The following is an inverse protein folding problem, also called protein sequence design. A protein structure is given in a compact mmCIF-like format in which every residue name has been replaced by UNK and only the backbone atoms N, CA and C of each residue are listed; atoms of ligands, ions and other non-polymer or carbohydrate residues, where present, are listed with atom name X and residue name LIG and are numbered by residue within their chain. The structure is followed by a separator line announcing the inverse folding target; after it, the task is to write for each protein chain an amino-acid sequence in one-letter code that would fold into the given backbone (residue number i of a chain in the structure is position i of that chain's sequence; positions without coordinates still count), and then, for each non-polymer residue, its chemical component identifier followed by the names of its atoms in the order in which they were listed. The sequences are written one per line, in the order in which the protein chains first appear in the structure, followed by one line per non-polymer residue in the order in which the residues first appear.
data_IF_513036081371
#
_entry.id   IF_513036081371
#
_cell.length_a   1.000
_cell.length_b   1.000
_cell.length_c   1.000
_cell.angle_alpha   90.00
_cell.angle_beta   90.00
_cell.angle_gamma   90.00
#
_symmetry.space_group_name_H-M   'P 1'
#
loop_
_entity.id
_entity.type
_entity.pdbx_description
1 polymer ?
#
# COMPACT_ATOMS: atom_id res chain seq x y z
N UNK A 1 -8.51 -16.61 -20.09
CA UNK A 1 -7.45 -15.64 -20.00
C UNK A 1 -6.79 -14.84 -21.21
N UNK A 2 -7.38 -14.36 -21.65
CA UNK A 2 -7.13 -13.63 -23.38
C UNK A 2 -6.96 -12.08 -22.99
N UNK A 3 -6.91 -11.44 -21.65
CA UNK A 3 -6.83 -10.07 -21.60
C UNK A 3 -5.25 -9.91 -21.02
N UNK A 4 -4.14 -10.28 -20.50
CA UNK A 4 -3.34 -9.99 -20.15
C UNK A 4 -2.22 -10.08 -20.87
N UNK A 5 -1.20 -8.93 -21.72
CA UNK A 5 -0.52 -8.82 -22.79
C UNK A 5 0.54 -8.34 -21.85
N UNK A 6 2.22 -8.48 -22.88
CA UNK A 6 3.38 -8.65 -21.97
C UNK A 6 3.50 -7.09 -21.67
N UNK A 7 3.28 -5.87 -22.40
CA UNK A 7 3.09 -4.60 -22.19
C UNK A 7 2.36 -4.05 -20.72
N UNK A 8 1.60 -5.01 -20.42
CA UNK A 8 0.41 -4.55 -19.63
C UNK A 8 0.78 -5.09 -18.37
N UNK A 9 1.80 -6.56 -18.19
CA UNK A 9 2.07 -7.16 -16.87
C UNK A 9 3.44 -6.15 -16.67
N UNK A 10 3.97 -5.81 -17.64
CA UNK A 10 5.20 -5.17 -17.09
C UNK A 10 4.96 -3.44 -16.62
N UNK A 11 3.61 -2.78 -17.12
CA UNK A 11 3.23 -1.70 -16.47
C UNK A 11 2.69 -1.60 -14.93
N UNK A 12 2.71 -3.45 -14.35
CA UNK A 12 1.87 -3.35 -13.28
C UNK A 12 2.83 -3.46 -12.30
N UNK A 13 4.20 -3.50 -12.68
CA UNK A 13 5.38 -3.33 -11.45
C UNK A 13 5.44 -1.48 -11.50
N UNK A 14 4.73 -0.62 -11.90
CA UNK A 14 5.01 0.75 -11.44
C UNK A 14 4.67 0.95 -10.59
N UNK A 15 2.92 0.53 -9.90
CA UNK A 15 2.68 1.36 -8.50
C UNK A 15 3.14 0.64 -7.95
N UNK A 16 3.88 -0.60 -7.91
CA UNK A 16 4.68 -1.55 -6.63
C UNK A 16 6.28 -0.78 -6.12
N UNK A 17 6.69 -0.23 -7.65
CA UNK A 17 8.07 0.66 -7.58
C UNK A 17 7.60 1.92 -6.67
N UNK A 18 6.68 2.50 -6.96
CA UNK A 18 6.16 3.69 -6.45
C UNK A 18 5.72 3.41 -4.98
N UNK A 19 5.13 2.40 -4.91
CA UNK A 19 4.65 1.92 -3.11
C UNK A 19 6.18 2.20 -2.35
N UNK A 20 7.01 1.45 -3.18
CA UNK A 20 8.47 0.89 -2.07
C UNK A 20 9.50 2.32 -2.18
N UNK A 21 9.60 3.19 -2.99
CA UNK A 21 9.94 4.33 -2.95
C UNK A 21 9.68 4.96 -1.70
N UNK A 22 7.92 4.91 -1.90
CA UNK A 22 7.41 6.10 -1.32
C UNK A 22 7.46 5.14 0.65
N UNK A 23 7.73 4.23 0.74
CA UNK A 23 8.06 3.16 1.71
C UNK A 23 9.26 3.55 2.39
N UNK A 24 10.00 3.36 1.64
CA UNK A 24 11.74 4.04 2.14
C UNK A 24 12.13 4.92 2.49
N UNK A 25 11.34 6.12 1.95
CA UNK A 25 11.53 7.50 2.24
C UNK A 25 10.57 7.67 3.71
N UNK A 26 9.65 7.10 4.00
CA UNK A 26 8.69 7.39 4.94
C UNK A 26 9.58 6.74 6.29
N UNK A 27 10.14 5.00 5.96
CA UNK A 27 10.96 4.67 6.70
C UNK A 27 12.32 5.37 7.41
N UNK A 28 13.12 5.77 6.41
CA UNK A 28 14.12 7.10 6.71
C UNK A 28 13.91 8.18 7.23
N UNK A 29 12.81 8.79 6.83
CA UNK A 29 12.25 10.34 7.99
C UNK A 29 11.69 9.69 9.37
N UNK A 30 11.09 8.41 9.14
CA UNK A 30 10.44 8.88 10.59
C UNK A 30 11.43 6.96 11.54
N UNK A 31 12.46 6.69 11.20
CA UNK A 31 13.30 6.09 11.68
C UNK A 31 13.89 6.49 13.47
N UNK A 32 13.97 7.99 13.44
CA UNK A 32 14.78 8.29 14.67
C UNK A 32 12.97 9.05 15.60
N UNK A 33 12.02 8.83 14.88
CA UNK A 33 10.42 9.60 15.27
C UNK A 33 9.73 8.27 15.87
N UNK A 34 10.05 6.94 15.73
CA UNK A 34 8.86 6.27 16.16
C UNK A 34 9.79 5.68 16.99
N UNK A 35 9.54 4.83 17.91
CA UNK A 35 10.02 3.55 19.08
C UNK A 35 10.48 2.46 18.16
N UNK A 36 11.03 2.02 18.89
CA UNK A 36 11.64 0.68 17.86
C UNK A 36 10.15 -0.20 17.95
N UNK A 37 9.91 -0.54 18.32
CA UNK A 37 8.41 -1.18 17.97
C UNK A 37 7.37 -0.69 16.87
N UNK A 38 6.98 0.35 16.98
CA UNK A 38 6.27 1.42 16.29
C UNK A 38 6.96 1.21 14.81
N UNK A 39 8.48 1.31 14.55
CA UNK A 39 9.38 1.75 13.50
C UNK A 39 9.22 -0.14 12.67
N UNK A 40 9.54 -0.80 13.76
CA UNK A 40 9.39 -2.52 13.41
C UNK A 40 7.71 -2.60 12.07
N UNK A 41 6.83 -2.38 12.87
CA UNK A 41 5.39 -2.70 12.47
C UNK A 41 5.22 -1.86 11.30
N UNK A 42 5.90 -0.53 10.92
CA UNK A 42 5.86 0.26 9.85
C UNK A 42 6.58 -1.03 9.08
N UNK A 43 7.79 -1.04 9.32
CA UNK A 43 8.73 -1.78 8.40
C UNK A 43 7.76 -2.68 7.83
N UNK A 44 7.52 -3.78 9.05
CA UNK A 44 7.05 -4.86 8.53
C UNK A 44 6.05 -5.43 7.34
N UNK A 45 5.37 -4.34 8.36
CA UNK A 45 3.64 -3.95 7.22
C UNK A 45 4.39 -3.60 5.69
N UNK A 46 5.29 -2.26 5.73
CA UNK A 46 5.63 -1.77 4.58
C UNK A 46 6.57 -3.61 3.14
N UNK A 47 7.10 -4.26 4.09
CA UNK A 47 7.41 -5.48 3.22
C UNK A 47 6.14 -5.99 2.71
N UNK A 48 5.55 -6.50 3.82
CA UNK A 48 3.96 -7.16 3.60
C UNK A 48 3.17 -6.97 2.34
N UNK A 49 3.32 -5.61 1.92
CA UNK A 49 2.42 -4.58 0.93
C UNK A 49 2.81 -4.43 -0.22
N UNK A 50 4.36 -4.53 -0.05
CA UNK A 50 5.42 -4.87 -1.51
C UNK A 50 5.66 -5.76 -2.11
N UNK A 51 6.14 -7.30 -0.93
CA UNK A 51 6.04 -8.31 -1.31
C UNK A 51 4.99 -8.96 -1.89
N UNK A 52 3.52 -8.83 -1.54
CA UNK A 52 2.38 -8.76 -2.09
C UNK A 52 1.58 -8.17 -3.22
N UNK A 53 2.18 -6.81 -3.77
CA UNK A 53 1.99 -6.70 -5.05
C UNK A 53 3.26 -7.34 -5.90
N UNK A 54 4.22 -7.30 -5.71
CA UNK A 54 5.47 -8.22 -6.39
C UNK A 54 5.15 -9.19 -7.15
N UNK A 55 4.74 -10.02 -5.39
CA UNK A 55 3.77 -11.21 -6.54
C UNK A 55 2.76 -11.32 -7.12
N UNK A 56 1.85 -10.19 -7.08
CA UNK A 56 0.98 -10.51 -8.48
C UNK A 56 2.00 -10.12 -9.28
N UNK A 57 2.35 -8.93 -9.50
CA UNK A 57 3.26 -8.26 -10.89
C UNK A 57 3.50 -9.34 -11.63
N UNK A 58 4.25 -10.32 -10.81
CA UNK A 58 5.31 -11.71 -11.14
C UNK A 58 4.10 -12.55 -12.14
N UNK A 59 3.13 -12.63 -10.94
CA UNK A 59 1.91 -13.87 -11.65
C UNK A 59 1.58 -13.41 -13.32
N UNK A 60 1.37 -12.33 -13.18
CA UNK A 60 0.68 -11.87 -14.83
C UNK A 60 2.16 -11.92 -15.65
N UNK A 61 3.10 -11.65 -15.53
CA UNK A 61 3.93 -11.64 -16.33
C UNK A 61 4.48 -12.98 -16.74
N UNK A 62 4.06 -13.82 -16.05
CA UNK A 62 4.27 -15.50 -16.03
C UNK A 62 3.47 -16.23 -16.94
N UNK A 63 1.84 -15.35 -17.04
CA UNK A 63 0.97 -15.84 -17.24
C UNK A 63 1.13 -15.36 -18.86
N UNK A 64 1.63 -13.58 -19.13
CA UNK A 64 1.69 -13.46 -20.55
C UNK A 64 3.09 -13.58 -21.20
N UNK A 65 3.94 -14.23 -20.52
CA UNK A 65 5.04 -15.09 -20.88
C UNK A 65 4.49 -16.54 -21.44
N UNK A 66 3.61 -17.25 -21.29
CA UNK A 66 2.91 -18.29 -21.13
C UNK A 66 4.16 -19.24 -20.87
N UNK A 67 4.63 -19.06 -19.64
CA UNK A 67 5.76 -19.54 -18.84
C UNK A 67 4.81 -20.62 -18.02
N UNK A 68 4.21 -20.15 -17.15
CA UNK A 68 3.31 -20.94 -15.78
C UNK A 68 2.04 -20.46 -15.50
N UNK A 69 1.09 -20.88 -15.25
CA UNK A 69 0.17 -20.37 -13.98
C UNK A 69 0.65 -20.55 -12.54
N UNK A 70 1.20 -19.87 -12.06
CA UNK A 70 1.74 -20.04 -10.83
C UNK A 70 -0.06 -18.99 -10.01
N UNK A 71 -0.85 -19.78 -9.52
CA UNK A 71 -2.08 -19.03 -9.19
C UNK A 71 -1.47 -18.62 -7.31
N UNK A 72 -1.03 -19.40 -6.89
CA UNK A 72 0.00 -19.46 -5.81
C UNK A 72 -0.02 -17.42 -5.12
N UNK A 73 0.55 -16.87 -6.38
CA UNK A 73 1.22 -15.87 -6.54
C UNK A 73 0.21 -14.57 -6.65
N UNK A 74 -0.84 -15.11 -7.43
CA UNK A 74 -2.06 -14.35 -7.61
C UNK A 74 -3.29 -14.04 -5.96
N UNK A 75 -3.14 -15.27 -5.33
CA UNK A 75 -3.93 -15.62 -4.25
C UNK A 75 -3.41 -15.19 -3.03
N UNK A 76 -2.07 -14.72 -3.01
CA UNK A 76 -1.64 -14.15 -2.14
C UNK A 76 -1.43 -12.63 -1.61
N UNK A 77 -1.74 -11.87 -2.86
CA UNK A 77 -1.99 -10.78 -3.05
C UNK A 77 -2.60 -9.97 -1.51
N UNK A 78 -3.99 -10.32 -1.23
CA UNK A 78 -4.68 -9.81 -0.31
C UNK A 78 -4.46 -10.56 0.77
N UNK A 79 -4.27 -11.62 0.92
CA UNK A 79 -2.85 -11.86 2.59
C UNK A 79 -2.35 -11.16 2.99
N UNK A 80 -1.25 -10.86 2.02
CA UNK A 80 -0.11 -10.25 2.60
C UNK A 80 -0.45 -8.29 2.59
N UNK A 81 -1.24 -7.95 1.94
CA UNK A 81 -1.57 -6.75 1.68
C UNK A 81 -2.51 -6.10 2.83
N UNK A 82 -3.82 -6.88 3.26
CA UNK A 82 -4.06 -6.41 4.24
C UNK A 82 -3.70 -6.51 5.85
N UNK A 83 -3.13 -7.42 5.80
CA UNK A 83 -2.35 -7.45 7.45
C UNK A 83 -0.78 -6.02 7.13
N UNK A 84 -0.60 -6.14 6.30
CA UNK A 84 0.31 -5.05 5.79
C UNK A 84 0.12 -3.91 6.17
N UNK A 85 -0.89 -3.64 5.25
CA UNK A 85 -1.14 -2.03 5.80
C UNK A 85 -1.93 -1.90 6.95
N UNK A 86 -2.60 -2.86 8.09
CA UNK A 86 -2.73 -2.39 9.31
C UNK A 86 -1.52 -2.29 9.80
N UNK A 87 -0.54 -3.04 9.56
CA UNK A 87 1.00 -3.22 10.46
C UNK A 87 1.36 -1.79 9.95
N UNK A 88 0.98 -1.06 9.48
CA UNK A 88 1.68 0.20 8.82
C UNK A 88 1.06 1.54 9.25
N UNK A 89 -0.42 1.30 9.73
CA UNK A 89 -1.00 1.76 10.42
C UNK A 89 -1.03 1.86 11.56
N UNK A 90 -0.34 0.87 12.34
CA UNK A 90 -0.68 0.51 13.67
C UNK A 90 0.84 1.74 13.94
N UNK A 91 1.98 1.25 12.93
CA UNK A 91 3.26 1.94 13.29
C UNK A 91 2.96 3.39 13.22
N UNK A 92 1.85 3.98 12.41
CA UNK A 92 2.21 5.28 12.10
C UNK A 92 1.11 6.21 12.98
N UNK A 93 0.44 5.61 13.54
CA UNK A 93 -0.47 6.21 15.07
C UNK A 93 0.40 6.43 16.18
N UNK A 94 1.96 5.86 16.53
CA UNK A 94 3.05 5.79 17.10
C UNK A 94 3.32 7.38 16.98
N UNK A 95 3.10 7.84 16.15
CA UNK A 95 3.59 9.23 15.89
C UNK A 95 2.74 10.64 16.63
N UNK A 96 2.02 10.24 17.72
CA UNK A 96 1.00 10.69 18.25
C UNK A 96 1.51 10.26 20.12
N UNK A 97 1.85 9.37 20.28
CA UNK A 97 2.38 8.81 21.57
C UNK A 97 3.57 8.25 21.87
N UNK A 98 4.11 9.33 22.97
CA UNK A 98 5.53 9.04 23.39
C UNK A 98 5.98 7.50 24.64
N UNK A 99 4.41 6.81 24.38
CA UNK A 99 4.36 5.77 25.45
C UNK A 99 3.65 4.51 24.55
N UNK A 100 4.05 4.39 23.61
CA UNK A 100 3.11 2.88 23.06
C UNK A 100 3.97 1.52 23.92
N UNK A 101 2.99 1.65 24.95
CA UNK A 101 3.09 0.13 25.81
C UNK A 101 3.16 -0.64 24.54
N UNK A 102 3.85 -2.35 25.22
CA UNK A 102 4.82 -3.05 24.55
C UNK A 102 4.02 -3.34 23.38
N UNK A 103 4.59 -3.13 22.17
CA UNK A 103 4.11 -4.27 20.42
C UNK A 103 2.67 -5.09 21.13
N UNK A 104 1.83 -4.70 20.46
CA UNK A 104 1.10 -6.22 20.88
C UNK A 104 1.17 -6.71 19.65
N UNK A 105 2.09 -8.25 20.12
CA UNK A 105 2.44 -8.65 18.60
C UNK A 105 1.35 -9.63 18.04
N UNK A 106 1.02 -8.48 17.18
CA UNK A 106 -0.21 -9.22 16.62
C UNK A 106 0.34 -10.16 15.13
N UNK A 107 0.27 -11.27 16.00
CA UNK A 107 0.35 -12.67 15.30
C UNK A 107 -0.67 -13.13 14.47
N UNK A 108 -0.92 -12.54 12.88
CA UNK A 108 -1.56 -12.83 12.83
C UNK A 108 -0.75 -14.18 11.51
N UNK A 109 -1.42 -15.26 12.21
CA UNK A 109 -1.59 -16.49 11.89
C UNK A 109 -1.95 -16.62 10.46
N UNK A 110 -1.68 -17.38 9.20
CA UNK A 110 -2.20 -17.57 8.06
C UNK A 110 -3.31 -18.27 8.57
N UNK A 111 -4.72 -17.54 8.71
CA UNK A 111 -5.73 -18.19 8.55
C UNK A 111 -5.78 -18.52 6.78
N UNK A 112 -6.22 -19.87 7.06
CA UNK A 112 -6.63 -20.50 5.82
C UNK A 112 -7.83 -20.10 5.28
N UNK A 113 -8.19 -18.94 4.76
CA UNK A 113 -9.85 -18.48 4.78
C UNK A 113 -10.11 -18.16 3.32
N UNK A 114 -11.58 -19.43 2.82
CA UNK A 114 -11.93 -19.17 1.75
C UNK A 114 -12.53 -18.47 0.90
N UNK A 115 -12.34 -17.05 2.05
CA UNK A 115 -13.16 -15.69 1.48
C UNK A 115 -11.97 -15.12 1.80
N UNK A 116 -11.48 -14.07 0.70
CA UNK A 116 -10.39 -12.60 0.11
C UNK A 116 -11.16 -11.55 1.07
N UNK A 117 -12.46 -11.45 1.70
CA UNK A 117 -13.25 -10.13 2.06
C UNK A 117 -12.43 -9.75 3.63
N UNK A 118 -11.90 -10.27 4.11
CA UNK A 118 -11.40 -10.38 5.55
C UNK A 118 -10.25 -9.15 5.14
N UNK A 119 -9.74 -9.91 4.45
CA UNK A 119 -8.25 -9.20 4.24
C UNK A 119 -8.58 -7.69 3.14
N UNK A 120 -9.57 -7.86 2.42
CA UNK A 120 -9.77 -6.58 2.00
C UNK A 120 -10.43 -5.71 2.92
N UNK A 121 -11.07 -5.87 3.56
CA UNK A 121 -11.71 -4.94 4.99
C UNK A 121 -10.42 -4.54 5.42
N UNK A 122 -9.53 -5.74 5.92
CA UNK A 122 -8.06 -4.91 6.24
C UNK A 122 -7.18 -4.05 5.72
N UNK A 123 -7.57 -4.30 4.39
CA UNK A 123 -6.48 -3.12 3.63
C UNK A 123 -7.21 -1.97 3.25
N UNK A 124 -8.45 -1.84 3.02
CA UNK A 124 -8.98 -0.27 3.25
C UNK A 124 -9.27 -0.03 4.49
N UNK A 125 -9.31 -0.35 5.97
CA UNK A 125 -8.93 0.34 7.18
C UNK A 125 -7.37 0.43 7.44
N UNK A 126 -6.63 -0.16 7.14
CA UNK A 126 -5.12 -0.07 6.84
C UNK A 126 -4.68 0.98 6.33
N UNK A 127 -4.80 0.89 4.73
CA UNK A 127 -5.13 2.28 3.74
C UNK A 127 -5.41 3.59 4.24
N UNK A 128 -6.90 3.27 4.92
CA UNK A 128 -7.62 4.73 5.33
C UNK A 128 -6.89 5.45 6.36
N UNK A 129 -6.58 4.19 7.18
CA UNK A 129 -5.92 4.64 8.42
C UNK A 129 -4.41 5.37 8.20
N UNK A 130 -3.93 4.50 6.98
CA UNK A 130 -2.24 5.16 6.27
C UNK A 130 -3.06 7.07 5.96
N UNK A 131 -3.69 6.68 5.36
CA UNK A 131 -4.57 8.24 4.57
C UNK A 131 -4.23 9.22 5.37
N UNK A 132 -5.34 8.65 6.39
CA UNK A 132 -5.77 9.57 7.72
C UNK A 132 -4.29 10.25 8.11
N UNK A 133 -3.73 9.34 8.93
CA UNK A 133 -1.69 9.88 9.24
C UNK A 133 -1.34 10.62 8.61
N UNK A 134 -1.42 10.65 7.28
CA UNK A 134 -0.73 11.24 6.06
C UNK A 134 -1.29 12.68 6.01
N UNK A 135 -2.58 12.78 6.03
CA UNK A 135 -3.16 14.06 5.72
C UNK A 135 -3.15 15.15 7.04
N UNK A 136 -3.15 14.19 8.18
CA UNK A 136 -3.19 14.56 9.50
C UNK A 136 -1.54 15.76 9.30
N UNK A 137 -0.47 14.87 9.28
CA UNK A 137 0.93 14.93 9.31
C UNK A 137 1.15 15.93 8.26
N UNK A 138 0.59 15.87 6.90
CA UNK A 138 0.50 17.00 6.00
C UNK A 138 -0.07 18.58 6.22
N UNK A 139 -1.20 18.43 6.65
CA UNK A 139 -2.21 19.59 7.78
C UNK A 139 -1.23 20.24 8.85
N UNK A 140 -0.66 19.39 9.27
CA UNK A 140 0.17 19.93 10.71
C UNK A 140 1.05 20.76 10.34
N UNK A 141 2.12 20.18 9.32
CA UNK A 141 3.10 20.76 8.49
C UNK A 141 2.81 22.05 7.37
N UNK A 142 1.43 22.26 7.35
CA UNK A 142 1.17 23.18 6.41
C UNK A 142 1.21 23.08 5.01
N UNK A 143 1.18 21.85 4.59
CA UNK A 143 1.32 20.91 3.30
C UNK A 143 0.19 20.64 2.71
N UNK A 144 -0.64 21.33 2.19
CA UNK A 144 -2.30 21.38 1.80
C UNK A 144 -1.98 20.62 0.03
N UNK A 145 -1.31 20.69 -0.44
CA UNK A 145 -0.84 20.00 -1.35
C UNK A 145 -0.75 18.03 -1.30
N UNK A 146 -0.01 18.44 -0.23
CA UNK A 146 0.84 17.05 0.45
C UNK A 146 -1.24 16.27 0.65
N UNK A 147 -1.40 16.89 1.14
CA UNK A 147 -3.39 16.46 2.12
C UNK A 147 -4.21 16.13 0.89
N UNK A 148 -4.08 16.89 0.20
CA UNK A 148 -5.47 16.85 -1.07
C UNK A 148 -4.15 14.80 -2.11
N UNK A 149 -3.04 15.33 -2.14
CA UNK A 149 -2.30 13.92 -2.79
C UNK A 149 -3.09 12.06 -2.12
N UNK A 150 -2.98 13.12 -0.42
CA UNK A 150 -3.40 11.84 -0.16
C UNK A 150 -4.37 11.31 -0.09
N UNK A 151 -5.35 12.62 0.11
CA UNK A 151 -7.04 12.09 -0.03
C UNK A 151 -7.00 11.31 -1.33
N UNK A 152 -6.82 11.74 -2.34
CA UNK A 152 -6.58 11.56 -4.35
C UNK A 152 -6.60 10.06 -4.37
N UNK A 153 -5.46 9.93 -3.55
CA UNK A 153 -4.65 8.27 -3.41
C UNK A 153 -5.77 7.32 -2.99
N UNK A 154 -6.62 7.83 -1.53
CA UNK A 154 -7.55 7.08 -1.16
C UNK A 154 -8.83 7.03 -1.91
N UNK A 155 -9.66 7.80 -2.83
CA UNK A 155 -10.22 7.80 -3.21
C UNK A 155 -10.38 6.61 -5.10
N UNK A 156 -8.97 7.04 -5.46
CA UNK A 156 -8.59 6.02 -6.44
C UNK A 156 -8.33 4.51 -5.50
N UNK A 157 -8.30 4.09 -4.69
CA UNK A 157 -7.93 2.97 -4.17
C UNK A 157 -9.49 2.12 -3.98
N UNK A 158 -10.05 3.39 -3.23
CA UNK A 158 -11.31 2.60 -3.12
C UNK A 158 -12.22 2.30 -4.65
N UNK A 159 -11.80 3.25 -5.77
CA UNK A 159 -12.36 3.14 -7.10
C UNK A 159 -11.65 1.53 -7.73
N UNK A 160 -10.46 1.21 -7.44
CA UNK A 160 -10.05 -0.19 -7.32
C UNK A 160 -10.70 -1.15 -6.82
N UNK A 161 -11.12 -1.02 -5.72
CA UNK A 161 -12.44 -1.83 -5.11
C UNK A 161 -13.72 -1.98 -5.99
N UNK A 162 -14.03 -0.79 -5.92
CA UNK A 162 -15.21 -1.06 -7.09
C UNK A 162 -15.11 -1.42 -8.68
N UNK A 163 -13.80 -1.40 -9.49
CA UNK A 163 -13.45 -1.69 -10.48
C UNK A 163 -13.38 -3.41 -10.17
N UNK A 164 -12.83 -3.97 -9.03
CA UNK A 164 -12.65 -5.55 -8.72
C UNK A 164 -14.41 -6.19 -8.59
N UNK A 165 -14.97 -5.43 -8.24
CA UNK A 165 -16.04 -6.03 -7.85
C UNK A 165 -17.12 -6.41 -8.95
N UNK A 166 -16.82 -5.37 -10.33
CA UNK A 166 -17.60 -5.25 -11.47
C UNK A 166 -16.45 -6.51 -12.44
N UNK A 167 -15.21 -6.84 -12.17
CA UNK A 167 -14.37 -6.84 -13.46
C UNK A 167 -15.07 -8.22 -13.98
N UNK A 168 -15.14 -8.03 -15.37
CA UNK A 168 -14.70 -8.72 -16.50
C UNK A 168 -14.11 -9.47 -17.46
N UNK A 169 -13.20 -9.63 -16.58
CA UNK A 169 -11.39 -10.11 -17.55
C UNK A 169 -11.55 -9.23 -18.79
N UNK A 170 -12.07 -8.68 -18.99
CA UNK A 170 -11.76 -7.54 -20.36
C UNK A 170 -10.78 -6.80 -20.43
N UNK A 171 -9.71 -6.80 -21.90
CA UNK A 171 -8.36 -5.86 -21.39
C UNK A 171 -8.39 -4.29 -21.18
N UNK A 172 -9.53 -4.20 -21.47
CA UNK A 172 -9.71 -2.42 -21.44
C UNK A 172 -10.07 -2.45 -19.59
N UNK A 173 -10.79 -3.30 -18.84
CA UNK A 173 -11.00 -3.39 -17.57
C UNK A 173 -9.66 -3.52 -16.72
N UNK A 174 -8.84 -4.44 -17.36
CA UNK A 174 -7.51 -4.28 -16.66
C UNK A 174 -6.45 -2.97 -16.99
N UNK A 175 -6.61 -2.41 -18.43
CA UNK A 175 -6.07 -1.41 -18.50
C UNK A 175 -6.38 0.21 -17.59
N UNK A 176 -7.69 0.23 -17.18
CA UNK A 176 -8.26 1.30 -16.51
C UNK A 176 -8.03 0.98 -14.96
N UNK A 177 -8.09 -0.19 -14.61
CA UNK A 177 -7.48 -0.76 -13.36
C UNK A 177 -6.32 -0.60 -13.30
N UNK A 178 -5.44 -0.74 -14.19
CA UNK A 178 -3.72 -0.28 -13.89
C UNK A 178 -3.64 1.38 -13.91
N UNK A 179 -3.91 1.94 -14.50
CA UNK A 179 -4.09 3.24 -14.30
C UNK A 179 -4.46 3.82 -13.45
N UNK A 180 -6.11 3.38 -12.46
CA UNK A 180 -6.34 3.69 -11.42
C UNK A 180 -5.25 3.74 -10.51
N UNK A 181 -4.95 2.75 -10.29
CA UNK A 181 -3.23 2.06 -9.38
C UNK A 181 -1.94 3.03 -9.44
N UNK A 182 -1.86 3.49 -10.91
CA UNK A 182 -0.39 3.87 -11.11
C UNK A 182 -0.94 5.59 -10.69
N UNK A 183 -1.99 5.92 -10.99
CA UNK A 183 -2.10 7.02 -9.73
C UNK A 183 -2.57 7.11 -8.53
N UNK A 184 -2.83 6.25 -7.90
CA UNK A 184 -3.10 6.10 -6.41
C UNK A 184 -2.03 6.18 -5.63
N UNK A 185 -1.05 4.97 -6.12
CA UNK A 185 0.53 5.21 -5.82
C UNK A 185 1.42 6.37 -5.90
N UNK A 186 1.20 6.81 -7.04
CA UNK A 186 1.36 7.70 -7.92
C UNK A 186 1.22 9.18 -6.75
N UNK A 187 -0.03 9.73 -6.39
CA UNK A 187 -0.69 10.25 -5.47
C UNK A 187 -0.01 10.29 -3.82
N UNK A 188 0.10 8.82 -3.75
CA UNK A 188 0.71 8.61 -2.75
C UNK A 188 2.22 9.12 -2.33
N UNK A 189 2.84 8.33 -3.15
CA UNK A 189 4.89 8.89 -3.19
C UNK A 189 4.58 10.50 -3.46
N UNK A 190 4.03 11.20 -3.72
CA UNK A 190 4.18 12.51 -4.60
C UNK A 190 4.15 13.44 -3.38
N UNK A 191 2.56 12.59 -2.10
CA UNK A 191 2.77 13.34 -0.71
C UNK A 191 3.75 12.93 -0.12
N UNK A 192 4.04 12.06 0.10
CA UNK A 192 4.86 11.34 0.91
C UNK A 192 6.57 12.42 0.27
N UNK A 193 6.90 12.52 -0.94
CA UNK A 193 8.18 13.60 -1.52
C UNK A 193 7.90 15.23 -0.75
N UNK A 194 6.69 15.28 -0.91
CA UNK A 194 6.10 16.88 -0.15
C UNK A 194 6.99 16.65 1.02
N UNK A 195 6.05 16.32 1.96
CA UNK A 195 6.70 15.95 3.27
C UNK A 195 8.07 15.99 3.54
N UNK A 196 8.76 14.92 2.79
CA UNK A 196 10.29 14.39 3.04
C UNK A 196 10.82 15.81 2.56
N UNK A 197 10.68 16.70 1.49
CA UNK A 197 11.55 17.87 1.01
C UNK A 197 10.66 19.14 2.30
N UNK A 198 9.87 18.93 3.42
CA UNK A 198 9.46 20.03 4.10
C UNK A 198 10.22 19.60 5.19
N UNK A 199 10.68 18.27 5.64
CA UNK A 199 11.68 18.19 6.66
C UNK A 199 10.71 17.20 7.62
N UNK A 200 10.12 16.16 6.80
CA UNK A 200 9.26 15.28 7.77
C UNK A 200 10.16 14.96 8.89
N UNK A 201 11.84 14.69 8.65
CA UNK A 201 12.35 14.10 9.55
C UNK A 201 12.75 14.75 10.75
N UNK A 202 12.26 16.32 10.78
CA UNK A 202 12.63 17.30 11.75
C UNK A 202 11.91 18.06 11.94
N UNK A 203 10.33 17.88 11.76
CA UNK A 203 9.40 18.26 12.33
C UNK A 203 9.47 17.49 14.49
N UNK A 204 9.27 18.81 15.28
CA UNK A 204 9.58 18.58 16.23
C UNK A 204 7.55 18.85 16.40
N UNK A 205 7.28 17.43 17.42
CA UNK A 205 5.91 17.26 17.73
C UNK A 205 5.80 18.52 18.90
#
# INVERSE_FOLDING_TARGET
MDGITVPMAIVDFIPVVLFFVAAVILQRDLYNKLVKGAFALLAAGSIMVFIGGFYKATWKILIALNICNFEALNTALFPMQGPGFVLVFLGLTALKKKDFGAPMALAVAPVLYKSNLIFIIMQVIGFGGIQYCMVRTALLMKKKLAAVLFVLSFIFVLGMGYLGAKFDDTSGMNWIAQVTNILSEGCFLGGVLILHKAGLAEVKE
#
